data_IF_899995640085
#
_entry.id   IF_899995640085
#
_cell.length_a   1.000
_cell.length_b   1.000
_cell.length_c   1.000
_cell.angle_alpha   90.00
_cell.angle_beta   90.00
_cell.angle_gamma   90.00
#
_symmetry.space_group_name_H-M   'P 1'
#
loop_
_entity.id
_entity.type
_entity.pdbx_description
1 polymer ?
#
# COMPACT_ATOMS: atom_id res chain seq x y z
N UNK A 1 15.80 -5.31 -2.82
CA UNK A 1 14.78 -5.53 -2.96
C UNK A 1 14.09 -4.91 -1.63
N UNK A 2 12.89 -4.95 -2.41
CA UNK A 2 11.98 -4.06 -0.97
C UNK A 2 10.90 -5.50 -0.77
N UNK A 3 10.58 -5.16 0.50
CA UNK A 3 9.30 -6.19 1.07
C UNK A 3 8.51 -5.13 2.37
N UNK A 4 7.02 -5.62 1.98
CA UNK A 4 6.26 -5.01 3.02
C UNK A 4 5.70 -6.30 3.72
N UNK A 5 5.37 -6.44 4.84
CA UNK A 5 4.90 -6.96 5.74
C UNK A 5 3.81 -6.44 6.63
N UNK A 6 2.47 -7.38 6.58
CA UNK A 6 1.66 -7.18 7.30
C UNK A 6 1.85 -8.16 8.76
N UNK A 7 2.25 -7.99 9.26
CA UNK A 7 1.69 -9.03 10.60
C UNK A 7 0.83 -8.58 11.59
N UNK A 8 -0.11 -9.76 12.15
CA UNK A 8 -0.99 -9.75 12.84
C UNK A 8 -0.69 -10.83 13.79
N UNK A 9 -0.68 -10.57 15.04
CA UNK A 9 -0.60 -11.48 16.30
C UNK A 9 -2.10 -10.99 16.98
N UNK A 10 -2.82 -12.41 16.91
CA UNK A 10 -4.59 -12.31 17.17
C UNK A 10 -4.61 -12.36 18.89
N UNK A 11 -3.67 -12.98 19.54
CA UNK A 11 -3.89 -12.71 21.10
C UNK A 11 -2.51 -12.60 22.03
N UNK A 12 -2.66 -12.30 22.99
CA UNK A 12 -1.56 -12.10 23.82
C UNK A 12 -0.60 -12.91 23.70
N UNK A 13 0.78 -12.49 23.55
CA UNK A 13 2.02 -13.18 23.21
C UNK A 13 3.22 -12.40 24.52
N UNK A 14 3.67 -13.23 25.63
CA UNK A 14 4.67 -12.50 26.06
C UNK A 14 4.09 -11.55 27.01
N UNK A 15 2.88 -11.21 27.32
CA UNK A 15 2.66 -9.89 27.79
C UNK A 15 2.27 -9.11 27.22
N UNK A 16 2.45 -8.81 25.89
CA UNK A 16 2.00 -8.19 25.06
C UNK A 16 0.79 -8.02 24.06
N UNK A 17 -0.17 -7.09 24.08
CA UNK A 17 -1.25 -7.04 23.64
C UNK A 17 -1.69 -7.90 22.26
N UNK A 18 -2.35 -8.48 21.57
CA UNK A 18 -3.22 -8.45 20.12
C UNK A 18 -2.45 -7.18 19.27
N UNK A 19 -1.97 -7.32 18.13
CA UNK A 19 -1.41 -6.05 17.58
C UNK A 19 -1.34 -6.76 16.21
N UNK A 20 -2.03 -5.34 14.68
CA UNK A 20 -1.62 -5.36 14.06
C UNK A 20 -0.49 -4.11 13.01
N UNK A 21 0.36 -4.57 12.71
CA UNK A 21 1.64 -4.15 12.19
C UNK A 21 1.71 -3.74 10.74
N UNK A 22 2.62 -3.12 10.22
CA UNK A 22 3.12 -2.66 8.91
C UNK A 22 4.39 -2.30 8.94
N UNK A 23 4.99 -3.18 8.58
CA UNK A 23 6.95 -3.41 8.62
C UNK A 23 7.37 -3.24 7.08
N UNK A 24 8.00 -2.10 6.64
CA UNK A 24 8.70 -1.92 5.36
C UNK A 24 10.20 -1.80 5.16
N UNK A 25 10.61 -2.01 4.89
CA UNK A 25 11.98 -2.23 4.31
C UNK A 25 12.60 -3.09 3.06
N UNK A 26 13.48 -1.89 2.94
CA UNK A 26 14.26 -2.47 1.84
C UNK A 26 15.94 -2.71 2.35
N UNK A 27 16.47 -3.60 1.33
CA UNK A 27 17.83 -4.26 1.15
C UNK A 27 18.36 -5.32 0.30
N UNK A 28 19.51 -5.97 0.39
CA UNK A 28 19.85 -7.30 -0.40
C UNK A 28 19.43 -8.24 0.37
N UNK A 29 18.84 -9.30 -0.32
CA UNK A 29 18.36 -10.54 0.29
C UNK A 29 18.46 -11.38 -0.94
N UNK A 30 19.27 -12.21 -0.65
CA UNK A 30 18.61 -13.37 -1.67
C UNK A 30 18.16 -14.02 -1.21
N UNK A 31 16.24 -14.32 -1.93
CA UNK A 31 15.62 -15.09 -1.89
C UNK A 31 14.42 -15.53 -2.89
N UNK A 32 14.29 -16.70 -2.94
CA UNK A 32 13.62 -17.15 -4.09
C UNK A 32 12.17 -16.98 -4.07
N UNK A 33 11.46 -15.60 -3.27
CA UNK A 33 10.08 -14.95 -3.32
C UNK A 33 10.31 -13.77 -3.91
N UNK A 34 11.37 -12.65 -4.82
CA UNK A 34 11.75 -11.77 -5.95
C UNK A 34 10.37 -11.87 -5.97
N UNK A 35 9.42 -10.59 -6.18
CA UNK A 35 8.50 -10.27 -6.64
C UNK A 35 7.13 -11.13 -6.38
N UNK A 36 7.33 -11.57 -5.37
CA UNK A 36 6.65 -12.71 -5.34
C UNK A 36 6.04 -12.48 -3.45
N UNK A 37 4.46 -12.47 -3.02
CA UNK A 37 3.74 -12.59 -1.90
C UNK A 37 3.93 -13.96 -1.24
N UNK A 38 4.24 -14.45 -0.07
CA UNK A 38 3.66 -15.62 0.85
C UNK A 38 3.31 -15.11 2.43
N UNK A 39 2.92 -16.24 2.88
CA UNK A 39 2.27 -16.01 4.12
C UNK A 39 3.16 -16.69 4.56
N UNK A 40 3.16 -16.93 6.02
CA UNK A 40 3.73 -17.29 6.90
C UNK A 40 3.06 -17.06 7.95
N UNK A 41 2.74 -18.52 9.17
CA UNK A 41 1.69 -18.17 10.22
C UNK A 41 2.22 -19.22 11.20
N UNK A 42 2.56 -19.01 12.37
CA UNK A 42 3.52 -19.55 13.96
C UNK A 42 2.26 -19.24 14.92
N UNK A 43 2.80 -19.91 15.74
CA UNK A 43 2.41 -19.08 17.30
C UNK A 43 2.13 -17.93 17.70
N UNK A 44 0.95 -17.48 17.67
CA UNK A 44 1.15 -16.08 17.91
C UNK A 44 0.65 -15.18 16.62
N UNK A 45 0.12 -15.97 15.64
CA UNK A 45 -0.39 -15.23 14.66
C UNK A 45 0.43 -15.34 13.34
N UNK A 46 -0.52 -14.42 11.94
CA UNK A 46 -0.13 -14.27 10.41
C UNK A 46 0.57 -13.32 10.33
N UNK A 47 1.56 -13.34 9.12
CA UNK A 47 2.46 -12.70 8.68
C UNK A 47 1.93 -12.60 6.99
N UNK A 48 1.93 -11.86 6.55
CA UNK A 48 2.15 -11.90 4.92
C UNK A 48 3.16 -10.42 4.22
N UNK A 49 4.21 -11.84 3.50
CA UNK A 49 5.39 -10.94 3.03
C UNK A 49 5.06 -10.68 1.54
N UNK A 50 4.82 -9.81 1.12
CA UNK A 50 4.91 -9.15 -0.39
C UNK A 50 6.92 -8.58 -0.55
N UNK A 51 7.44 -8.87 -1.50
CA UNK A 51 8.37 -8.60 -2.37
C UNK A 51 8.02 -7.61 -4.12
N UNK A 52 9.30 -6.23 -3.76
CA UNK A 52 8.47 -5.83 -4.57
C UNK A 52 10.55 -4.97 -4.90
N UNK A 53 10.89 -4.91 -6.58
CA UNK A 53 11.58 -5.23 -7.52
C UNK A 53 12.02 -3.15 -7.65
N UNK A 54 11.66 -2.18 -7.66
CA UNK A 54 11.65 -1.04 -7.98
C UNK A 54 11.40 -0.24 -6.93
N UNK A 55 11.83 1.28 -7.28
CA UNK A 55 11.95 2.44 -6.01
C UNK A 55 10.64 2.44 -5.66
N UNK A 56 10.44 3.04 -4.62
CA UNK A 56 8.67 3.22 -3.76
C UNK A 56 8.25 1.73 -3.30
N UNK A 57 7.97 1.08 -3.96
CA UNK A 57 7.40 -0.15 -4.69
C UNK A 57 6.77 -1.01 -3.26
N UNK A 58 7.18 -0.75 -1.71
CA UNK A 58 6.78 -1.16 -0.73
C UNK A 58 6.01 0.04 0.02
N UNK A 59 5.75 1.02 -0.45
CA UNK A 59 5.11 2.55 -0.44
C UNK A 59 3.88 1.89 0.58
N UNK A 60 3.40 2.97 1.21
CA UNK A 60 2.10 3.07 1.47
C UNK A 60 1.25 3.53 0.05
N UNK A 61 0.05 2.99 -0.35
CA UNK A 61 -0.85 3.51 -1.18
C UNK A 61 -1.73 4.84 -0.37
N UNK A 62 -1.01 5.55 -1.09
CA UNK A 62 -1.76 7.48 -0.77
C UNK A 62 -3.56 7.29 -1.26
N UNK A 63 -4.00 5.74 -1.52
CA UNK A 63 -4.77 5.56 -2.10
C UNK A 63 -6.22 5.93 -1.86
N UNK A 64 -6.53 6.71 -0.95
CA UNK A 64 -7.96 7.19 -0.52
C UNK A 64 -7.69 8.84 -0.41
N UNK A 65 -8.67 9.18 -1.86
CA UNK A 65 -8.84 10.58 -1.76
C UNK A 65 -7.51 11.08 -2.64
N UNK A 66 -7.56 10.59 -4.22
CA UNK A 66 -7.18 11.24 -5.09
C UNK A 66 -8.15 11.32 -6.42
N UNK A 67 -8.83 11.79 -6.52
CA UNK A 67 -9.99 12.39 -7.36
C UNK A 67 -9.25 11.80 -8.62
N UNK A 68 -9.94 11.18 -9.62
CA UNK A 68 -9.30 10.70 -10.50
C UNK A 68 -9.15 11.78 -11.36
N UNK A 69 -7.63 12.20 -11.93
CA UNK A 69 -7.50 13.44 -13.01
C UNK A 69 -8.65 14.00 -14.44
N UNK A 70 -9.52 12.85 -14.54
CA UNK A 70 -10.47 13.23 -15.56
C UNK A 70 -11.66 14.20 -14.66
N UNK A 71 -11.78 14.48 -13.41
CA UNK A 71 -13.06 15.16 -13.14
C UNK A 71 -12.50 16.72 -13.01
N UNK A 72 -10.63 17.09 -12.98
CA UNK A 72 -10.44 18.39 -13.18
C UNK A 72 -10.81 18.68 -14.26
N UNK A 73 -10.50 18.09 -15.44
CA UNK A 73 -10.94 18.21 -17.54
C UNK A 73 -12.07 18.61 -17.21
N UNK A 74 -12.82 17.97 -16.79
CA UNK A 74 -14.41 18.10 -17.10
C UNK A 74 -14.96 19.49 -16.48
N UNK A 75 -14.29 19.88 -15.06
CA UNK A 75 -14.86 20.91 -14.48
C UNK A 75 -14.14 22.47 -15.26
N UNK A 76 -12.62 22.22 -15.92
CA UNK A 76 -12.56 23.32 -16.53
C UNK A 76 -12.87 23.38 -17.74
N UNK A 77 -13.56 22.47 -19.07
CA UNK A 77 -14.79 22.53 -20.14
C UNK A 77 -15.72 23.16 -19.83
N UNK A 78 -16.30 22.25 -18.76
CA UNK A 78 -17.89 22.82 -18.22
C UNK A 78 -17.47 24.98 -18.13
N UNK A 79 -16.91 25.12 -17.10
CA UNK A 79 -16.66 26.36 -17.06
C UNK A 79 -16.54 27.58 -18.52
N UNK A 80 -15.71 26.96 -19.38
CA UNK A 80 -15.09 27.58 -20.39
C UNK A 80 -16.55 27.58 -21.23
N UNK A 81 -17.13 26.39 -21.29
CA UNK A 81 -18.35 26.47 -22.52
C UNK A 81 -19.74 27.32 -21.76
N UNK A 82 -19.84 27.41 -20.18
CA UNK A 82 -20.36 28.07 -19.73
C UNK A 82 -19.94 29.86 -19.99
N UNK A 83 -18.66 30.29 -20.20
CA UNK A 83 -18.51 31.52 -20.84
C UNK A 83 -18.52 31.80 -22.18
N UNK A 84 -18.28 30.62 -22.42
CA UNK A 84 -18.89 30.75 -24.28
C UNK A 84 -20.42 31.17 -24.52
N UNK A 85 -21.05 30.30 -23.87
CA UNK A 85 -22.66 30.73 -23.99
C UNK A 85 -23.49 31.97 -23.31
N UNK A 86 -22.62 32.85 -22.34
CA UNK A 86 -22.60 33.69 -21.90
C UNK A 86 -22.62 35.08 -22.79
N UNK A 87 -21.91 35.33 -23.79
CA UNK A 87 -21.26 36.06 -24.35
C UNK A 87 -21.77 35.90 -26.00
#
# INVERSE_FOLDING_TARGET
>A
MCRKITQVIEFSVNGLPANTRVIRSCGWIESTYKGRCYQRSGFGGRQEVCSCLHDYCNGATTGVDQPPKTFILSCALGVILLAIARN
#
